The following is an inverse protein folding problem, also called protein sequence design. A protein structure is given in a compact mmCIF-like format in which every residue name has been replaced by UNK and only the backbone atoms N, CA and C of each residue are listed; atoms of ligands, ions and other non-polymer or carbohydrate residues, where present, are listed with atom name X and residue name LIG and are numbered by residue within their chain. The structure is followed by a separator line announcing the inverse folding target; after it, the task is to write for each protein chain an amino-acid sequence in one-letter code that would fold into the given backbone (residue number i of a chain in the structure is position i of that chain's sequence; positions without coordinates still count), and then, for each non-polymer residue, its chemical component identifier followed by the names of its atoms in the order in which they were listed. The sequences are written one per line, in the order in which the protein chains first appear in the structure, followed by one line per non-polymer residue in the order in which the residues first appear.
data_IF_178488822735
#
_entry.id   IF_178488822735
#
_cell.length_a   1.000
_cell.length_b   1.000
_cell.length_c   1.000
_cell.angle_alpha   90.00
_cell.angle_beta   90.00
_cell.angle_gamma   90.00
#
_symmetry.space_group_name_H-M   'P 1'
#
loop_
_entity.id
_entity.type
_entity.pdbx_description
1 polymer ?
#
# COMPACT_ATOMS: atom_id res chain seq x y z
N UNK A 1 -27.38 8.68 12.74
CA UNK A 1 -26.80 7.95 11.82
C UNK A 1 -25.44 9.14 12.23
N UNK A 2 -24.15 8.53 12.56
CA UNK A 2 -22.86 9.01 12.42
C UNK A 2 -22.38 8.65 11.05
N UNK A 3 -22.24 10.34 10.39
CA UNK A 3 -21.79 10.07 8.90
C UNK A 3 -20.26 9.01 9.21
N UNK A 4 -20.45 8.31 8.86
CA UNK A 4 -18.68 7.46 8.33
C UNK A 4 -17.89 8.06 7.44
N UNK A 5 -17.85 9.53 7.44
CA UNK A 5 -17.01 10.08 6.75
C UNK A 5 -15.99 8.80 5.95
N UNK A 6 -16.35 8.56 4.58
CA UNK A 6 -15.89 7.34 3.58
C UNK A 6 -14.31 8.17 3.70
N UNK A 7 -14.02 7.40 4.85
CA UNK A 7 -11.93 8.05 5.66
C UNK A 7 -10.98 7.19 4.51
N UNK A 8 -10.27 8.28 3.95
CA UNK A 8 -9.20 7.40 2.40
C UNK A 8 -7.81 7.02 3.58
N UNK A 9 -7.88 5.54 3.54
CA UNK A 9 -6.50 5.07 4.44
C UNK A 9 -5.59 5.11 3.49
N UNK A 10 -4.41 5.76 3.85
CA UNK A 10 -3.69 6.10 3.06
C UNK A 10 -2.60 4.96 4.36
N UNK A 11 -1.78 4.23 2.76
CA UNK A 11 -0.88 2.50 3.47
C UNK A 11 0.16 3.20 2.81
N UNK A 12 1.42 2.23 3.56
CA UNK A 12 2.70 2.28 2.51
C UNK A 12 3.23 0.80 2.23
N UNK A 13 3.47 0.48 1.21
CA UNK A 13 4.13 -0.88 1.23
C UNK A 13 6.03 -1.43 1.34
N UNK A 14 5.77 -2.04 2.45
CA UNK A 14 7.53 -2.68 2.72
C UNK A 14 8.31 -3.55 2.14
N UNK A 15 8.50 -3.31 0.49
CA UNK A 15 9.13 -4.41 0.06
C UNK A 15 8.69 -4.32 -1.58
N UNK A 16 8.45 -4.54 -2.43
CA UNK A 16 7.94 -4.45 -3.90
C UNK A 16 9.01 -5.90 -4.62
N UNK A 17 8.49 -7.02 -3.56
CA UNK A 17 9.09 -8.60 -4.68
C UNK A 17 7.99 -8.99 -5.40
N UNK A 18 7.64 -10.23 -5.36
CA UNK A 18 6.80 -10.95 -5.53
C UNK A 18 5.24 -10.37 -5.30
N UNK A 19 5.65 -10.75 -4.02
CA UNK A 19 4.11 -10.43 -3.20
C UNK A 19 3.88 -9.36 -3.06
N UNK A 20 5.20 -7.92 -3.05
CA UNK A 20 4.27 -6.75 -3.01
C UNK A 20 4.01 -6.15 -4.04
N UNK A 21 4.51 -6.51 -5.03
CA UNK A 21 3.67 -6.30 -6.86
C UNK A 21 2.38 -6.74 -6.37
N UNK A 22 2.43 -7.90 -6.34
CA UNK A 22 1.04 -8.77 -6.38
C UNK A 22 -0.09 -8.14 -5.92
N UNK A 23 0.16 -7.75 -4.50
CA UNK A 23 -0.69 -6.77 -3.43
C UNK A 23 -0.64 -5.57 -4.11
N UNK A 24 -0.12 -4.31 -5.10
CA UNK A 24 -0.47 -3.67 -5.44
C UNK A 24 -1.52 -3.57 -6.54
N UNK A 25 -1.43 -4.89 -7.33
CA UNK A 25 -2.03 -4.96 -8.77
C UNK A 25 -3.39 -5.27 -7.79
N UNK A 26 -3.32 -6.07 -6.76
CA UNK A 26 -4.79 -6.72 -6.51
C UNK A 26 -5.83 -5.30 -5.70
N UNK A 27 -4.75 -4.22 -5.11
CA UNK A 27 -5.24 -3.89 -4.71
C UNK A 27 -5.52 -2.09 -5.26
N UNK A 28 -5.06 -2.08 -6.51
CA UNK A 28 -5.54 -1.21 -7.86
C UNK A 28 -6.83 -2.09 -8.77
N UNK A 29 -6.75 -3.43 -9.43
CA UNK A 29 -7.69 -4.25 -9.54
C UNK A 29 -9.00 -3.89 -9.04
N UNK A 30 -8.79 -4.08 -7.75
CA UNK A 30 -10.12 -4.45 -7.19
C UNK A 30 -10.60 -3.67 -6.04
N UNK A 31 -10.37 -2.11 -6.10
CA UNK A 31 -10.50 -0.88 -4.89
C UNK A 31 -12.16 -0.83 -5.26
N UNK A 32 -12.82 -0.96 -6.42
CA UNK A 32 -14.32 -1.33 -5.92
C UNK A 32 -14.41 -2.05 -4.65
N UNK A 33 -14.32 -3.01 -4.74
CA UNK A 33 -14.86 -4.23 -4.18
C UNK A 33 -14.07 -3.96 -2.97
N UNK A 34 -13.04 -3.56 -2.45
CA UNK A 34 -12.32 -3.58 -1.06
C UNK A 34 -13.17 -2.15 -0.78
N UNK A 35 -13.54 -1.14 -1.01
CA UNK A 35 -14.22 -0.19 -0.54
C UNK A 35 -15.34 -0.44 -0.60
N UNK A 36 -16.15 -1.54 -0.90
CA UNK A 36 -17.70 -1.84 -0.82
C UNK A 36 -17.30 -2.62 0.71
N UNK A 37 -16.30 -3.18 0.98
CA UNK A 37 -16.25 -4.67 2.09
C UNK A 37 -15.79 -3.54 3.48
N UNK A 38 -14.77 -2.47 2.84
CA UNK A 38 -14.20 -1.59 4.02
C UNK A 38 -14.99 -0.67 4.50
N UNK A 39 -15.35 0.07 3.25
CA UNK A 39 -16.85 1.44 3.38
C UNK A 39 -15.55 2.44 3.53
N UNK A 40 -14.54 2.39 2.95
CA UNK A 40 -12.84 3.00 3.18
C UNK A 40 -12.19 2.82 1.55
N UNK A 41 -11.31 4.25 1.49
CA UNK A 41 -10.65 3.78 0.27
C UNK A 41 -9.81 3.79 0.86
N UNK A 42 -8.82 3.06 -0.38
CA UNK A 42 -7.09 2.47 0.00
C UNK A 42 -6.61 3.50 -1.15
N UNK A 43 -5.65 4.49 -0.65
CA UNK A 43 -4.43 4.90 -0.84
C UNK A 43 -3.14 3.88 -0.67
N UNK A 44 -2.44 3.32 -1.85
CA UNK A 44 -1.03 3.32 -1.27
C UNK A 44 -0.52 4.79 -1.77
N UNK A 45 0.54 5.47 -0.57
CA UNK A 45 1.18 6.38 -0.69
C UNK A 45 2.56 6.65 -1.06
N UNK A 46 2.97 4.72 -0.62
CA UNK A 46 4.37 4.68 -0.45
C UNK A 46 4.59 3.66 -0.71
N UNK A 47 6.01 3.36 -1.00
CA UNK A 47 6.40 2.01 -1.44
C UNK A 47 7.94 2.36 -1.09
N UNK A 48 8.51 1.56 -0.07
CA UNK A 48 9.71 1.21 0.33
C UNK A 48 10.59 0.05 -0.13
N UNK A 49 11.51 0.28 -1.29
CA UNK A 49 11.77 -0.98 -1.86
C UNK A 49 13.40 -1.19 -0.76
N UNK A 50 13.64 -1.88 -0.69
CA UNK A 50 15.27 -2.74 -0.65
C UNK A 50 16.04 -1.81 -1.70
N UNK A 51 16.67 -0.96 -1.18
CA UNK A 51 18.32 -0.79 -2.27
C UNK A 51 19.16 -1.05 -0.86
N UNK A 52 19.95 -2.53 -1.77
CA UNK A 52 21.21 -3.01 -0.63
C UNK A 52 21.57 -1.89 0.08
N UNK A 53 21.64 -2.15 1.35
CA UNK A 53 22.46 -1.78 2.68
C UNK A 53 23.63 -1.19 2.07
N UNK A 54 23.87 -0.39 1.53
CA UNK A 54 24.27 0.88 1.48
C UNK A 54 25.30 1.22 2.85
N UNK A 55 26.46 -0.12 2.94
CA UNK A 55 27.55 0.06 3.78
C UNK A 55 28.13 1.06 3.44
N UNK A 56 28.51 2.05 4.16
CA UNK A 56 29.46 3.21 3.89
C UNK A 56 30.81 1.85 3.82
N UNK A 57 31.46 1.47 2.69
CA UNK A 57 32.56 1.05 2.80
C UNK A 57 33.75 1.44 2.93
N UNK A 58 33.98 1.39 4.49
CA UNK A 58 34.98 2.05 5.39
C UNK A 58 36.38 1.17 5.08
N UNK A 59 36.56 2.29 3.71
CA UNK A 59 38.19 1.70 3.54
C UNK A 59 39.53 1.86 4.61
#
# INVERSE_FOLDING_TARGET
MSEVANKTLNIGICGLGTVGAGTLALLTDNGDEIRRRLGSDIKVTRIATELSWQRPAWN
#
